data_IF_332193995958
#
_entry.id   IF_332193995958
#
_cell.length_a   1.000
_cell.length_b   1.000
_cell.length_c   1.000
_cell.angle_alpha   90.00
_cell.angle_beta   90.00
_cell.angle_gamma   90.00
#
_symmetry.space_group_name_H-M   'P 1'
#
loop_
_entity.id
_entity.type
_entity.pdbx_description
1 polymer ?
#
# COMPACT_ATOMS: atom_id res chain seq x y z
N UNK A 1 15.91 12.58 -10.12
CA UNK A 1 14.90 12.56 -9.11
C UNK A 1 14.86 13.13 -7.63
N UNK A 2 14.00 13.85 -6.98
CA UNK A 2 14.17 13.87 -5.81
C UNK A 2 14.19 12.51 -4.66
N UNK A 3 15.97 12.30 -3.78
CA UNK A 3 15.42 11.58 -2.87
C UNK A 3 14.48 10.65 -2.07
N UNK A 4 13.74 11.75 -1.94
CA UNK A 4 12.57 11.39 -1.07
C UNK A 4 11.47 10.59 -1.59
N UNK A 5 11.34 10.57 -2.93
CA UNK A 5 10.53 10.06 -3.86
C UNK A 5 10.69 8.79 -4.34
N UNK A 6 11.93 8.02 -4.64
CA UNK A 6 12.42 7.22 -4.65
C UNK A 6 11.89 6.59 -3.00
N UNK A 7 12.48 7.10 -1.51
CA UNK A 7 11.82 6.54 -0.67
C UNK A 7 10.30 6.51 -0.44
N UNK A 8 9.78 7.42 -0.17
CA UNK A 8 8.29 7.19 -0.13
C UNK A 8 7.33 5.97 -1.12
N UNK A 9 8.24 5.67 -2.59
CA UNK A 9 7.40 5.18 -3.42
C UNK A 9 7.67 3.47 -2.94
N UNK A 10 9.30 3.49 -2.65
CA UNK A 10 9.65 1.71 -1.83
C UNK A 10 9.10 1.60 -0.95
N UNK A 11 8.99 2.71 0.31
CA UNK A 11 7.77 1.98 1.74
C UNK A 11 6.39 1.49 1.05
N UNK A 12 5.65 2.41 -0.06
CA UNK A 12 4.28 1.89 -0.52
C UNK A 12 4.51 0.94 -1.12
N UNK A 13 5.51 0.26 -2.27
CA UNK A 13 5.63 -0.60 -2.50
C UNK A 13 5.90 -2.14 -1.55
N UNK A 14 6.58 -2.16 -0.77
CA UNK A 14 6.47 -3.09 0.79
C UNK A 14 5.78 -3.29 1.38
N UNK A 15 4.57 -2.12 1.94
CA UNK A 15 3.42 -2.35 2.25
C UNK A 15 2.25 -3.33 1.18
N UNK A 16 2.50 -2.97 -0.43
CA UNK A 16 1.98 -3.95 -1.02
C UNK A 16 2.43 -5.10 -1.27
N UNK A 17 3.20 -5.27 -0.96
CA UNK A 17 3.61 -7.10 -1.17
C UNK A 17 3.82 -7.34 -0.04
N UNK A 18 3.44 -6.53 1.56
CA UNK A 18 2.87 -7.33 2.82
C UNK A 18 1.53 -7.39 2.66
N UNK A 19 1.00 -6.50 1.97
CA UNK A 19 -0.84 -6.32 1.53
C UNK A 19 -0.72 -8.22 0.60
N UNK A 20 -0.47 -7.99 0.09
CA UNK A 20 -0.24 -9.46 -1.42
C UNK A 20 -0.25 -10.88 -0.60
N UNK A 21 1.35 -10.39 0.19
CA UNK A 21 1.36 -11.57 1.02
C UNK A 21 -0.13 -11.91 2.35
N UNK A 22 -0.55 -11.24 2.77
CA UNK A 22 -1.59 -11.15 3.91
C UNK A 22 -2.25 -11.66 3.08
N UNK A 23 -3.02 -11.48 1.95
CA UNK A 23 -4.47 -11.90 1.01
C UNK A 23 -3.88 -13.27 0.65
N UNK A 24 -2.96 -13.68 0.36
CA UNK A 24 -2.57 -14.85 0.07
C UNK A 24 -2.52 -16.27 0.96
N UNK A 25 -2.15 -15.68 2.24
CA UNK A 25 -2.06 -16.79 3.13
C UNK A 25 -3.55 -16.82 4.00
N UNK A 26 -4.71 -15.51 3.71
CA UNK A 26 -5.68 -16.09 3.75
C UNK A 26 -6.37 -16.92 3.01
N UNK A 27 -5.92 -16.20 1.53
CA UNK A 27 -6.84 -16.85 0.90
C UNK A 27 -6.24 -18.64 0.55
N UNK A 28 -5.59 -19.03 1.13
CA UNK A 28 -4.90 -20.69 1.16
C UNK A 28 -5.66 -20.86 2.31
N UNK A 29 -5.77 -20.31 3.36
CA UNK A 29 -6.93 -20.72 4.86
C UNK A 29 -8.11 -21.11 4.30
N UNK A 30 -8.72 -20.18 3.45
CA UNK A 30 -10.23 -19.95 3.34
C UNK A 30 -10.59 -21.08 2.47
N UNK A 31 -9.29 -21.37 1.55
CA UNK A 31 -9.53 -22.62 0.40
C UNK A 31 -9.61 -24.21 1.77
N UNK A 32 -8.64 -24.10 2.40
CA UNK A 32 -8.34 -24.95 3.52
C UNK A 32 -10.08 -25.46 4.12
N UNK A 33 -10.81 -24.17 4.35
CA UNK A 33 -11.75 -24.61 5.29
C UNK A 33 -12.83 -24.63 3.76
N UNK A 34 -12.81 -24.71 2.75
CA UNK A 34 -14.08 -25.59 1.80
C UNK A 34 -14.50 -24.49 0.99
N UNK A 35 -14.17 -22.74 1.29
CA UNK A 35 -14.80 -21.57 0.77
C UNK A 35 -13.44 -21.77 -0.68
N UNK A 36 -14.76 -21.52 -1.82
CA UNK A 36 -14.02 -21.77 -3.34
C UNK A 36 -14.10 -20.39 -3.39
N UNK A 37 -12.76 -19.64 -4.30
CA UNK A 37 -12.67 -18.93 -4.61
C UNK A 37 -13.59 -17.67 -5.33
N UNK A 38 -13.99 -16.18 -4.39
CA UNK A 38 -15.37 -15.78 -5.19
C UNK A 38 -16.31 -15.60 -4.16
N UNK A 39 -16.80 -16.96 -3.83
CA UNK A 39 -17.78 -17.05 -2.97
C UNK A 39 -17.62 -15.91 -1.94
N UNK A 40 -19.08 -15.26 -1.40
CA UNK A 40 -18.68 -14.59 -0.06
C UNK A 40 -19.00 -15.31 1.25
N UNK A 41 -18.07 -14.68 2.46
CA UNK A 41 -17.47 -15.75 3.31
C UNK A 41 -18.91 -15.69 4.29
N UNK A 42 -20.50 -15.47 3.72
CA UNK A 42 -21.64 -16.08 4.74
C UNK A 42 -21.74 -17.54 4.41
N UNK A 43 -21.11 -17.94 3.90
CA UNK A 43 -21.44 -19.41 3.11
C UNK A 43 -20.71 -20.21 4.26
N UNK A 44 -20.10 -19.65 5.08
CA UNK A 44 -18.93 -20.34 5.92
C UNK A 44 -20.03 -20.85 7.32
N UNK A 45 -19.96 -22.21 7.51
CA UNK A 45 -20.34 -22.70 8.84
C UNK A 45 -19.54 -21.59 10.10
N UNK A 46 -21.02 -21.62 11.25
CA UNK A 46 -20.87 -21.10 12.50
C UNK A 46 -19.35 -21.62 13.32
N UNK A 47 -18.68 -22.80 12.97
CA UNK A 47 -17.50 -23.08 13.49
C UNK A 47 -16.60 -22.45 12.46
N UNK A 48 -16.43 -22.36 11.36
CA UNK A 48 -15.11 -21.75 10.39
C UNK A 48 -15.05 -20.22 10.89
N UNK A 49 -16.23 -19.53 11.64
CA UNK A 49 -16.26 -18.12 11.90
C UNK A 49 -15.51 -17.65 13.30
N UNK A 50 -16.23 -19.22 14.21
CA UNK A 50 -15.15 -18.54 15.54
C UNK A 50 -13.88 -19.17 15.56
N UNK A 51 -13.52 -20.13 14.66
CA UNK A 51 -12.09 -20.28 14.34
C UNK A 51 -11.45 -19.20 13.83
N UNK A 52 -11.56 -18.70 12.99
CA UNK A 52 -11.19 -17.26 12.33
C UNK A 52 -10.91 -16.16 13.51
N UNK A 53 -11.67 -16.44 14.53
CA UNK A 53 -11.66 -14.87 15.30
C UNK A 53 -10.78 -15.89 16.70
N UNK A 54 -10.51 -17.17 17.16
CA UNK A 54 -9.49 -17.67 17.33
C UNK A 54 -8.67 -17.47 17.18
N UNK A 55 -8.34 -17.66 16.07
CA UNK A 55 -6.75 -17.43 14.76
C UNK A 55 -6.55 -15.90 14.75
N UNK A 56 -7.03 -15.06 14.92
CA UNK A 56 -7.00 -13.48 15.05
C UNK A 56 -6.19 -13.57 16.42
N UNK A 57 -6.72 -13.81 17.58
CA UNK A 57 -6.59 -14.38 19.06
C UNK A 57 -4.95 -14.70 19.28
N UNK A 58 -5.08 -16.13 18.86
CA UNK A 58 -3.75 -17.26 18.63
C UNK A 58 -2.47 -16.27 18.11
N UNK A 59 -2.64 -15.89 17.26
CA UNK A 59 -1.67 -15.29 16.22
C UNK A 59 -0.94 -14.03 16.79
N UNK A 60 -1.73 -13.15 17.32
CA UNK A 60 -0.92 -12.30 18.54
C UNK A 60 -0.18 -12.55 20.20
N UNK A 61 -0.27 -13.74 19.99
CA UNK A 61 -0.11 -14.59 21.12
C UNK A 61 1.07 -15.70 20.38
N UNK A 62 1.42 -15.66 19.36
CA UNK A 62 2.48 -17.28 18.62
C UNK A 62 3.55 -15.91 17.93
N UNK A 63 2.96 -14.28 17.82
CA UNK A 63 4.19 -13.41 17.34
C UNK A 63 5.31 -12.88 18.21
N UNK A 64 4.66 -13.26 19.52
CA UNK A 64 5.64 -13.22 20.59
C UNK A 64 6.07 -14.31 21.04
N UNK A 65 5.30 -15.67 20.55
CA UNK A 65 5.98 -16.81 20.87
C UNK A 65 7.53 -17.07 19.94
N UNK A 66 7.83 -16.46 18.89
CA UNK A 66 8.52 -16.56 18.13
C UNK A 66 9.90 -15.93 17.97
N UNK A 67 9.23 -14.51 19.07
CA UNK A 67 10.81 -13.55 19.37
C UNK A 67 11.63 -14.39 20.39
N UNK A 68 11.12 -15.48 21.20
CA UNK A 68 11.93 -16.36 21.92
C UNK A 68 12.70 -17.78 21.28
N UNK A 69 12.12 -18.02 20.13
CA UNK A 69 12.21 -19.38 20.33
C UNK A 69 13.90 -19.80 19.49
N UNK A 70 14.74 -21.02 19.87
CA UNK A 70 16.10 -21.30 18.87
C UNK A 70 15.89 -22.21 18.21
N UNK A 71 17.20 -22.43 16.90
CA UNK A 71 16.80 -22.25 15.67
C UNK A 71 16.35 -23.96 15.68
N UNK A 72 15.24 -24.31 14.98
CA UNK A 72 15.24 -25.55 14.02
C UNK A 72 14.72 -26.59 15.05
N UNK A 73 14.25 -27.11 15.78
CA UNK A 73 13.32 -27.95 16.27
C UNK A 73 12.25 -28.79 14.75
N UNK A 74 12.42 -30.52 14.57
CA UNK A 74 11.37 -30.68 13.60
C UNK A 74 9.89 -29.73 13.54
N UNK A 75 9.38 -29.31 13.03
CA UNK A 75 8.21 -28.93 12.94
C UNK A 75 7.01 -30.01 13.27
N UNK A 76 6.86 -29.43 14.47
CA UNK A 76 5.72 -29.89 15.35
C UNK A 76 4.02 -29.39 14.62
N UNK A 77 3.47 -29.50 13.72
CA UNK A 77 2.43 -29.37 12.87
C UNK A 77 1.42 -28.87 14.05
N UNK A 78 0.47 -27.80 14.77
CA UNK A 78 -0.57 -27.72 14.92
C UNK A 78 -1.95 -27.94 13.90
N UNK A 79 -3.11 -27.72 14.54
CA UNK A 79 -4.88 -28.01 14.14
C UNK A 79 -4.42 -26.93 13.37
N UNK A 80 -3.99 -25.85 12.87
CA UNK A 80 -4.08 -24.37 12.29
C UNK A 80 -2.56 -24.35 11.24
N UNK A 81 -1.73 -24.78 11.75
CA UNK A 81 -0.54 -24.51 10.42
C UNK A 81 0.11 -25.85 10.51
N UNK A 82 -0.60 -26.64 9.53
CA UNK A 82 -0.52 -27.88 9.25
C UNK A 82 0.85 -28.40 8.14
N UNK A 83 1.56 -27.85 7.73
CA UNK A 83 2.45 -27.52 7.23
C UNK A 83 3.35 -26.34 7.11
N UNK A 84 4.85 -27.18 7.03
CA UNK A 84 6.01 -26.12 7.41
C UNK A 84 5.96 -25.18 5.87
N UNK A 85 5.33 -25.07 4.73
CA UNK A 85 5.12 -24.31 3.56
C UNK A 85 4.02 -23.15 4.16
N UNK A 86 3.26 -23.72 5.16
CA UNK A 86 2.28 -22.60 5.63
C UNK A 86 3.40 -21.61 6.93
N UNK A 87 3.86 -22.37 7.90
CA UNK A 87 5.16 -21.63 8.36
C UNK A 87 5.65 -20.63 8.08
N UNK A 88 6.47 -21.08 6.82
CA UNK A 88 7.47 -20.50 6.09
C UNK A 88 6.55 -18.78 5.35
N UNK A 89 5.62 -19.32 5.05
CA UNK A 89 4.67 -18.29 4.76
C UNK A 89 4.11 -17.13 5.49
N UNK A 90 3.97 -17.70 6.68
CA UNK A 90 3.75 -16.46 7.95
C UNK A 90 4.94 -16.05 8.20
N UNK A 91 6.01 -16.46 8.38
CA UNK A 91 7.26 -16.13 8.99
C UNK A 91 7.59 -14.98 8.33
N UNK A 92 7.70 -15.30 6.73
CA UNK A 92 8.03 -14.42 5.34
C UNK A 92 6.77 -12.74 5.95
N UNK A 93 5.63 -13.07 6.00
CA UNK A 93 4.61 -12.37 6.19
C UNK A 93 5.24 -11.22 7.53
N UNK A 94 5.56 -11.83 8.53
CA UNK A 94 6.19 -11.05 10.09
C UNK A 94 7.19 -10.49 9.76
N UNK A 95 7.85 -10.60 8.82
CA UNK A 95 9.94 -10.02 8.93
C UNK A 95 8.90 -8.78 7.34
N UNK A 96 8.37 -9.29 6.68
CA UNK A 96 7.50 -7.77 5.91
C UNK A 96 6.98 -6.78 6.38
N UNK A 97 6.22 -7.26 7.54
CA UNK A 97 5.64 -6.17 8.56
C UNK A 97 6.36 -5.69 9.44
N UNK A 98 7.79 -6.24 10.26
CA UNK A 98 8.98 -5.70 10.45
C UNK A 98 9.61 -4.58 9.67
N UNK A 99 9.98 -4.96 8.08
CA UNK A 99 10.58 -4.03 7.38
C UNK A 99 9.95 -3.27 7.14
N UNK A 100 8.30 -3.44 7.09
CA UNK A 100 7.64 -2.12 6.54
C UNK A 100 8.20 -1.25 7.82
N UNK A 101 7.94 -1.64 9.04
CA UNK A 101 7.85 -0.68 10.24
C UNK A 101 8.97 0.12 10.25
N UNK A 102 9.93 -0.62 10.02
CA UNK A 102 11.58 -0.18 9.86
C UNK A 102 11.70 0.65 8.85
N UNK A 103 10.97 0.49 7.61
CA UNK A 103 10.94 1.95 6.24
C UNK A 103 10.48 2.82 6.52
N UNK A 104 9.23 2.66 7.16
CA UNK A 104 8.44 4.17 8.05
C UNK A 104 8.75 5.13 8.73
N UNK A 105 10.23 4.55 9.79
CA UNK A 105 10.96 4.71 10.58
C UNK A 105 11.92 5.38 9.69
N UNK A 106 12.63 4.92 8.99
CA UNK A 106 13.58 5.58 7.63
C UNK A 106 12.96 6.57 7.04
N UNK A 107 12.27 6.75 6.70
CA UNK A 107 11.13 7.79 6.27
C UNK A 107 11.23 8.95 6.68
N UNK A 108 10.47 8.47 8.03
CA UNK A 108 10.61 9.99 9.22
C UNK A 108 12.37 10.77 9.53
N UNK A 109 12.72 9.26 9.16
CA UNK A 109 14.22 10.51 9.31
C UNK A 109 14.93 10.81 8.03
N UNK A 110 14.30 10.66 6.81
CA UNK A 110 15.04 11.51 5.51
C UNK A 110 13.75 12.68 5.52
N UNK A 111 12.38 12.22 5.85
CA UNK A 111 11.67 13.51 6.44
C UNK A 111 12.20 14.88 6.94
N UNK A 112 12.96 14.85 7.92
CA UNK A 112 14.10 15.52 9.64
C UNK A 112 14.40 16.73 8.36
N UNK A 113 14.99 15.99 7.00
CA UNK A 113 15.93 17.00 6.35
C UNK A 113 15.42 18.31 5.60
N UNK A 114 13.98 18.23 5.49
CA UNK A 114 13.32 18.98 5.01
C UNK A 114 12.26 20.22 5.79
N UNK A 115 12.92 21.31 6.37
CA UNK A 115 12.17 21.93 7.16
C UNK A 115 10.64 22.38 6.86
N UNK A 116 10.31 22.37 5.55
CA UNK A 116 8.76 22.28 5.65
C UNK A 116 7.73 21.10 6.44
N UNK A 117 8.89 19.82 6.91
CA UNK A 117 8.21 18.92 7.36
C UNK A 117 8.45 19.37 8.53
N UNK A 118 9.58 19.41 9.41
CA UNK A 118 9.79 19.59 11.04
C UNK A 118 8.89 21.15 11.04
N UNK A 119 8.55 21.90 10.47
CA UNK A 119 8.17 23.70 11.00
C UNK A 119 6.55 23.55 10.81
N UNK A 120 6.40 23.09 9.69
CA UNK A 120 4.90 23.00 9.31
C UNK A 120 4.30 21.59 9.40
N UNK A 121 4.52 20.54 8.72
CA UNK A 121 3.75 19.44 8.46
C UNK A 121 3.60 18.58 9.45
N UNK A 122 4.43 18.48 10.52
CA UNK A 122 4.18 18.10 11.68
C UNK A 122 3.54 18.57 12.78
N UNK A 123 2.97 19.62 12.62
CA UNK A 123 1.67 19.99 13.43
C UNK A 123 0.52 20.22 12.75
N UNK A 124 0.52 19.64 11.76
CA UNK A 124 -0.83 19.67 10.68
C UNK A 124 -1.32 18.22 11.53
N UNK A 125 -2.40 18.45 11.95
CA UNK A 125 -3.36 16.97 12.29
C UNK A 125 -4.21 16.23 11.02
N UNK A 126 -3.46 14.99 11.46
CA UNK A 126 -3.72 14.00 10.47
C UNK A 126 -2.39 13.62 9.43
N UNK A 127 -1.83 15.15 9.37
CA UNK A 127 -0.17 14.51 8.85
C UNK A 127 0.93 13.66 9.42
N UNK A 128 0.72 12.42 9.12
CA UNK A 128 1.70 11.58 9.69
C UNK A 128 2.56 11.92 8.73
N UNK A 129 4.50 10.96 9.45
CA UNK A 129 5.00 11.03 8.26
C UNK A 129 5.61 9.97 7.04
N UNK A 130 4.33 9.46 6.69
CA UNK A 130 3.56 8.53 5.47
C UNK A 130 2.98 9.98 4.60
N UNK A 131 2.08 10.77 5.13
CA UNK A 131 1.70 11.74 4.29
C UNK A 131 2.40 13.24 4.19
N UNK A 132 3.28 13.05 4.46
CA UNK A 132 4.23 14.30 4.82
C UNK A 132 5.25 13.88 3.71
N UNK A 133 5.25 12.62 3.52
CA UNK A 133 5.95 12.30 2.46
C UNK A 133 5.76 12.53 1.16
N UNK A 134 4.21 11.90 1.06
CA UNK A 134 3.53 11.71 -0.23
C UNK A 134 3.28 13.30 -0.71
N UNK A 135 3.09 14.05 0.09
CA UNK A 135 3.00 15.62 -0.20
C UNK A 135 4.44 16.13 -1.10
N UNK A 136 5.10 15.93 0.03
CA UNK A 136 6.63 16.37 -0.29
C UNK A 136 7.43 15.69 -1.97
N UNK A 137 7.15 14.80 -1.80
CA UNK A 137 7.37 13.41 -2.88
C UNK A 137 6.92 13.91 -4.49
N UNK A 138 5.50 14.26 -4.16
CA UNK A 138 4.31 13.82 -5.49
C UNK A 138 3.91 14.95 -5.60
N UNK A 139 3.80 16.16 -5.22
CA UNK A 139 2.98 17.61 -5.07
C UNK A 139 4.31 18.11 -5.38
N UNK A 140 4.01 19.13 -6.92
CA UNK A 140 5.35 19.90 -7.57
C UNK A 140 4.11 21.39 -7.68
N UNK A 141 4.81 22.04 -7.08
CA UNK A 141 4.05 23.28 -6.78
C UNK A 141 4.15 24.50 -7.82
N UNK A 142 5.07 23.91 -9.00
CA UNK A 142 6.05 24.47 -9.69
C UNK A 142 4.73 24.36 -10.68
N UNK A 143 3.96 23.06 -10.91
CA UNK A 143 2.64 22.84 -11.74
C UNK A 143 1.71 23.04 -11.48
N UNK A 144 1.20 23.83 -10.32
CA UNK A 144 0.31 24.22 -9.28
C UNK A 144 -0.19 25.22 -9.18
N UNK A 145 -0.06 26.63 -9.74
CA UNK A 145 -0.57 27.91 -9.50
C UNK A 145 -1.09 28.07 -8.53
N UNK A 146 -2.27 27.42 -8.65
CA UNK A 146 -3.40 27.99 -7.88
C UNK A 146 -3.83 26.80 -6.75
N UNK A 147 -4.72 26.91 -5.94
CA UNK A 147 -4.63 25.44 -4.97
C UNK A 147 -6.09 24.57 -5.20
N UNK A 148 -7.07 24.73 -6.20
CA UNK A 148 -8.07 24.79 -7.03
C UNK A 148 -6.98 23.74 -8.13
N UNK A 149 -5.70 24.15 -8.32
CA UNK A 149 -4.73 23.08 -9.49
C UNK A 149 -4.30 22.26 -8.85
N UNK A 150 -3.93 22.33 -7.63
CA UNK A 150 -3.09 21.35 -6.26
C UNK A 150 -4.33 19.95 -6.28
N UNK A 151 -5.58 20.61 -6.36
CA UNK A 151 -6.47 19.53 -6.30
C UNK A 151 -7.34 18.30 -7.43
N UNK A 152 -7.02 19.62 -8.42
CA UNK A 152 -6.91 18.66 -9.71
C UNK A 152 -5.85 17.79 -10.32
N UNK A 153 -4.53 18.42 -10.07
CA UNK A 153 -3.21 17.65 -9.97
C UNK A 153 -3.10 16.26 -8.65
N UNK A 154 -4.02 16.03 -7.81
CA UNK A 154 -4.34 15.13 -6.94
C UNK A 154 -5.39 14.64 -7.63
N UNK A 155 -6.23 14.94 -8.63
CA UNK A 155 -7.31 14.12 -9.09
C UNK A 155 -8.49 14.19 -8.41
N UNK A 156 -8.38 15.21 -7.42
CA UNK A 156 -10.03 15.07 -6.39
C UNK A 156 -10.84 16.04 -7.23
N UNK A 157 -10.40 16.84 -8.16
CA UNK A 157 -11.36 17.53 -8.67
C UNK A 157 -12.48 17.02 -9.58
N UNK A 158 -13.67 18.00 -9.69
CA UNK A 158 -14.71 17.48 -10.50
C UNK A 158 -14.54 17.80 -11.86
N UNK A 159 -14.70 17.00 -13.25
CA UNK A 159 -14.09 16.98 -14.23
C UNK A 159 -15.52 18.03 -15.22
N UNK A 160 -15.63 18.21 -16.48
CA UNK A 160 -16.33 19.16 -17.36
C UNK A 160 -17.74 18.18 -17.32
N UNK A 161 -17.65 17.53 -16.71
CA UNK A 161 -18.88 16.04 -17.42
C UNK A 161 -20.28 16.02 -15.41
N UNK A 162 -19.29 16.78 -14.42
CA UNK A 162 -19.58 16.62 -13.37
C UNK A 162 -19.40 15.69 -12.41
N UNK A 163 -18.42 14.78 -13.10
CA UNK A 163 -17.99 13.56 -12.23
C UNK A 163 -16.78 14.04 -11.40
N UNK A 164 -16.31 13.02 -10.77
CA UNK A 164 -14.36 12.98 -10.15
C UNK A 164 -13.77 12.57 -11.05
N UNK A 165 -12.66 13.36 -11.48
CA UNK A 165 -11.68 13.21 -12.05
C UNK A 165 -11.18 11.55 -12.27
N UNK A 166 -11.08 10.76 -13.49
CA UNK A 166 -10.65 9.25 -13.38
C UNK A 166 -9.88 9.17 -14.59
N UNK A 167 -9.70 7.62 -14.93
CA UNK A 167 -9.01 7.45 -16.13
C UNK A 167 -10.60 6.83 -17.17
N UNK A 168 -11.60 7.62 -17.10
CA UNK A 168 -12.72 7.57 -18.26
C UNK A 168 -11.96 8.14 -19.28
N UNK A 169 -12.72 8.46 -20.47
CA UNK A 169 -12.16 8.61 -22.15
C UNK A 169 -12.46 10.37 -21.95
N UNK A 170 -13.66 10.33 -21.14
CA UNK A 170 -14.16 12.08 -21.14
C UNK A 170 -13.00 12.79 -20.40
N UNK A 171 -12.34 12.16 -19.15
CA UNK A 171 -11.35 13.08 -18.66
C UNK A 171 -9.95 12.84 -19.13
N UNK A 172 -9.44 12.44 -20.23
CA UNK A 172 -8.37 12.36 -20.89
C UNK A 172 -7.88 13.73 -21.59
N UNK A 173 -6.74 13.77 -21.82
CA UNK A 173 -6.52 14.89 -23.03
C UNK A 173 -5.12 14.65 -23.80
N UNK A 174 -5.39 14.78 -25.38
CA UNK A 174 -4.90 14.55 -26.09
C UNK A 174 -3.78 15.58 -25.74
N UNK A 175 -2.22 14.84 -26.00
CA UNK A 175 -0.75 15.31 -25.78
C UNK A 175 -0.23 15.10 -27.23
N UNK A 176 0.52 16.17 -27.84
CA UNK A 176 0.80 15.97 -28.99
C UNK A 176 2.55 15.63 -28.50
N UNK A 177 3.22 15.00 -28.99
CA UNK A 177 4.42 14.62 -29.02
C UNK A 177 5.22 14.42 -30.11
N UNK A 178 7.14 14.53 -30.15
CA UNK A 178 7.54 14.07 -30.87
C UNK A 178 8.39 12.86 -30.76
N UNK A 179 8.07 11.71 -31.66
CA UNK A 179 8.32 10.85 -31.57
C UNK A 179 9.66 10.45 -31.96
N UNK A 180 10.24 9.14 -31.56
CA UNK A 180 11.78 9.27 -31.89
C UNK A 180 11.98 9.42 -33.24
N UNK A 181 11.26 9.19 -34.23
CA UNK A 181 11.37 9.21 -35.57
C UNK A 181 11.95 10.83 -36.01
N UNK A 182 10.73 11.92 -35.38
CA UNK A 182 11.23 13.23 -35.54
C UNK A 182 9.44 13.68 -36.01
N UNK A 183 8.32 12.85 -35.70
CA UNK A 183 7.04 12.59 -36.49
C UNK A 183 6.56 13.31 -35.71
N UNK A 184 5.45 14.56 -35.28
CA UNK A 184 4.33 14.85 -34.74
C UNK A 184 3.86 13.19 -34.09
N UNK A 185 4.05 12.83 -33.03
CA UNK A 185 2.80 12.24 -32.66
C UNK A 185 1.59 12.34 -31.73
N UNK A 186 0.09 11.79 -32.11
CA UNK A 186 -0.83 12.06 -30.50
C UNK A 186 -0.89 11.47 -29.36
N UNK A 187 -0.49 11.28 -27.90
CA UNK A 187 -1.00 10.16 -26.99
C UNK A 187 -2.17 11.01 -26.26
N UNK A 188 -3.22 9.75 -26.01
CA UNK A 188 -4.24 10.26 -24.78
C UNK A 188 -3.33 10.20 -23.51
N UNK A 189 -3.06 11.25 -22.41
CA UNK A 189 -2.54 11.19 -21.49
C UNK A 189 -3.23 11.74 -20.25
N UNK A 190 -3.47 10.98 -19.08
CA UNK A 190 -3.45 10.90 -17.84
C UNK A 190 -3.57 12.79 -17.33
N UNK A 191 -4.74 13.09 -16.81
CA UNK A 191 -4.46 14.68 -16.60
C UNK A 191 -3.95 14.82 -14.96
N UNK A 192 -4.01 13.50 -14.01
CA UNK A 192 -3.76 13.86 -13.06
C UNK A 192 -2.57 12.47 -12.09
N UNK A 193 -1.99 13.20 -11.23
CA UNK A 193 -1.18 12.04 -10.61
C UNK A 193 -1.69 10.77 -9.81
N UNK A 194 -1.79 9.54 -10.54
CA UNK A 194 -2.49 8.50 -10.36
C UNK A 194 -2.08 7.62 -9.09
N UNK A 195 -0.51 8.48 -8.76
CA UNK A 195 -0.42 7.72 -7.50
C UNK A 195 -0.82 8.47 -5.97
N UNK A 196 -1.04 10.03 -6.13
CA UNK A 196 -1.79 10.87 -5.35
C UNK A 196 -3.00 10.45 -5.27
N UNK A 197 -3.95 10.12 -6.09
CA UNK A 197 -5.26 9.44 -6.61
C UNK A 197 -5.64 8.68 -5.68
N UNK A 198 -4.91 7.71 -5.03
CA UNK A 198 -5.27 6.66 -4.38
C UNK A 198 -4.20 6.93 -3.01
N UNK A 199 -4.01 7.98 -2.65
CA UNK A 199 -3.15 8.37 -1.29
C UNK A 199 -4.06 9.42 -0.37
#
# INVERSE_FOLDING_TARGET
>A
MSNIKTLVRGVYDLQKLRIMFGNRIVGNFKAKQGQKPGEREDTLDTEGKILLNQLRASHKLISNAIIAAPPRLPFEGDELISSEIEYNLMDHYLELENQESKQFRSLERGLREYPIYTEFLTDVCGVGPAMAGVILSEIDIHKAEYPSSIHAYAGLDVAGDGQGRSRKKEHLVEVTYINKDGEEATRVGITFNPFLKTK
#
